data_IF_542553565583
#
_entry.id   IF_542553565583
#
_cell.length_a   1.000
_cell.length_b   1.000
_cell.length_c   1.000
_cell.angle_alpha   90.00
_cell.angle_beta   90.00
_cell.angle_gamma   90.00
#
_symmetry.space_group_name_H-M   'P 1'
#
loop_
_entity.id
_entity.type
_entity.pdbx_description
1 polymer ?
#
# COMPACT_ATOMS: atom_id res chain seq x y z
N UNK A 1 -12.73 3.54 28.94
CA UNK A 1 -12.09 3.94 27.51
C UNK A 1 -11.74 3.22 26.92
N UNK A 2 -12.53 2.68 25.41
CA UNK A 2 -11.49 1.75 24.17
C UNK A 2 -10.59 2.93 23.31
N UNK A 3 -9.45 2.77 23.29
CA UNK A 3 -8.89 3.07 22.12
C UNK A 3 -8.82 2.31 20.54
N UNK A 4 -9.96 2.89 19.44
CA UNK A 4 -9.86 2.20 18.44
C UNK A 4 -8.21 2.58 17.70
N UNK A 5 -7.70 1.89 17.86
CA UNK A 5 -6.43 1.10 16.55
C UNK A 5 -6.93 1.32 15.47
N UNK A 6 -7.22 2.56 14.85
CA UNK A 6 -6.95 2.22 13.21
C UNK A 6 -5.90 1.65 12.67
N UNK A 7 -6.14 0.91 11.76
CA UNK A 7 -4.61 -0.10 11.22
C UNK A 7 -3.82 1.40 10.26
N UNK A 8 -3.25 1.67 11.21
CA UNK A 8 -2.31 2.10 10.04
C UNK A 8 -1.35 1.19 9.10
N UNK A 9 -2.12 0.81 8.26
CA UNK A 9 -1.28 0.47 6.82
C UNK A 9 -1.78 1.27 5.57
N UNK A 10 -1.08 2.10 5.53
CA UNK A 10 -1.47 2.75 4.16
C UNK A 10 -0.33 1.72 3.28
N UNK A 11 -1.46 0.56 2.77
CA UNK A 11 -1.12 -0.46 1.92
C UNK A 11 -0.36 0.43 0.89
N UNK A 12 0.88 0.07 1.00
CA UNK A 12 1.33 0.45 -0.54
C UNK A 12 1.37 -0.41 -1.17
N UNK A 13 0.10 0.04 -2.14
CA UNK A 13 -0.19 -0.35 -3.24
C UNK A 13 1.39 -0.23 -4.32
N UNK A 14 2.10 -1.59 -4.56
CA UNK A 14 2.79 -1.54 -6.56
C UNK A 14 1.93 -1.48 -7.64
N UNK A 15 3.11 -0.49 -8.86
CA UNK A 15 1.85 -0.67 -9.74
C UNK A 15 3.05 -1.42 -10.84
N UNK A 16 2.76 -2.39 -11.56
CA UNK A 16 3.70 -3.10 -12.23
C UNK A 16 2.97 -3.23 -13.75
N UNK A 17 4.19 -3.14 -14.58
CA UNK A 17 4.17 -3.17 -15.82
C UNK A 17 4.18 -4.74 -16.70
N UNK A 18 3.56 -5.18 -17.65
CA UNK A 18 2.99 -6.05 -18.43
C UNK A 18 4.62 -7.64 -18.22
N UNK A 19 5.93 -6.93 -17.81
CA UNK A 19 6.76 -7.97 -17.77
C UNK A 19 7.21 -8.20 -16.53
N UNK A 20 6.23 -7.40 -15.07
CA UNK A 20 6.49 -7.78 -13.81
C UNK A 20 7.35 -6.61 -13.20
N UNK A 21 7.88 -6.23 -13.92
CA UNK A 21 8.77 -4.51 -13.17
C UNK A 21 8.11 -3.87 -12.35
N UNK A 22 8.55 -3.29 -11.23
CA UNK A 22 7.64 -2.48 -10.34
C UNK A 22 8.20 -0.98 -10.86
N UNK A 23 6.73 -0.38 -11.57
CA UNK A 23 6.84 0.83 -12.50
C UNK A 23 6.91 1.82 -11.28
N UNK A 24 5.89 1.84 -10.27
CA UNK A 24 5.32 2.97 -9.58
C UNK A 24 4.60 2.55 -7.81
N UNK A 25 5.59 3.35 -6.88
CA UNK A 25 4.65 3.20 -5.87
C UNK A 25 3.17 4.01 -5.83
N UNK A 26 2.23 3.63 -5.81
CA UNK A 26 1.35 4.15 -5.55
C UNK A 26 1.24 4.35 -3.93
N UNK A 27 1.27 5.94 -4.28
CA UNK A 27 0.59 6.50 -3.01
C UNK A 27 -1.00 6.49 -2.62
#
# INVERSE_FOLDING_TARGET
>A
MFYYLTPINPETRYRYDALGRRVSKAT
#
